data_IF_456481465173
#
_entry.id   IF_456481465173
#
_cell.length_a   1.000
_cell.length_b   1.000
_cell.length_c   1.000
_cell.angle_alpha   90.00
_cell.angle_beta   90.00
_cell.angle_gamma   90.00
#
_symmetry.space_group_name_H-M   'P 1'
#
loop_
_entity.id
_entity.type
_entity.pdbx_description
1 polymer ?
#
# COMPACT_ATOMS: atom_id res chain seq x y z
N UNK A 1 15.35 19.68 10.04
CA UNK A 1 16.41 19.20 10.84
C UNK A 1 15.67 20.22 11.91
N UNK A 2 15.78 19.59 13.55
CA UNK A 2 15.17 20.01 13.93
C UNK A 2 14.14 19.69 15.48
N UNK A 3 13.70 18.27 15.23
CA UNK A 3 12.77 17.62 15.50
C UNK A 3 13.41 16.84 16.94
N UNK A 4 12.91 16.80 18.39
CA UNK A 4 13.16 15.48 19.40
C UNK A 4 12.52 14.35 19.02
N UNK A 5 12.59 13.26 18.69
CA UNK A 5 12.60 11.99 18.14
C UNK A 5 12.62 11.24 19.34
N UNK A 6 11.62 10.47 19.68
CA UNK A 6 11.49 9.49 21.17
C UNK A 6 11.41 8.39 20.07
N UNK A 7 12.28 7.18 20.89
CA UNK A 7 12.52 5.59 20.60
C UNK A 7 11.91 5.45 21.40
N UNK A 8 10.66 4.28 21.33
CA UNK A 8 10.83 3.27 22.49
C UNK A 8 10.29 1.67 22.06
N UNK A 9 10.51 0.67 23.07
CA UNK A 9 10.66 -0.56 22.56
C UNK A 9 10.18 -1.31 23.71
N UNK A 10 9.35 -0.60 24.81
CA UNK A 10 8.28 -1.05 25.59
C UNK A 10 7.01 -1.35 25.06
N UNK A 11 6.50 -2.48 25.72
CA UNK A 11 5.18 -2.85 24.86
C UNK A 11 4.20 -2.01 25.65
N UNK A 12 4.71 -1.73 26.98
CA UNK A 12 3.62 -0.85 28.06
C UNK A 12 3.29 0.46 27.31
N UNK A 13 4.28 1.47 27.20
CA UNK A 13 4.29 2.75 26.30
C UNK A 13 4.11 2.44 24.81
N UNK A 14 4.19 1.29 24.27
CA UNK A 14 3.68 1.28 22.72
C UNK A 14 1.94 1.18 23.15
N UNK A 15 1.83 0.30 23.63
CA UNK A 15 0.32 0.32 23.71
C UNK A 15 -0.40 1.96 23.97
N UNK A 16 0.40 2.72 24.89
CA UNK A 16 -0.25 4.14 25.10
C UNK A 16 0.05 5.14 23.42
N UNK A 17 0.61 4.43 22.84
CA UNK A 17 1.10 5.90 22.07
C UNK A 17 0.24 5.05 20.59
N UNK A 18 0.28 3.93 20.45
CA UNK A 18 -0.62 3.70 19.17
C UNK A 18 -1.88 3.34 19.36
N UNK A 19 -2.60 3.83 20.68
CA UNK A 19 -4.14 4.12 21.09
C UNK A 19 -4.54 5.20 20.65
N UNK A 20 -5.21 5.70 19.60
CA UNK A 20 -5.91 7.05 19.47
C UNK A 20 -6.71 7.40 20.67
N UNK A 21 -6.37 8.55 21.56
CA UNK A 21 -6.88 9.34 22.46
C UNK A 21 -6.22 10.97 22.51
N UNK A 22 -6.45 11.32 23.41
CA UNK A 22 -6.13 12.80 24.17
C UNK A 22 -4.53 13.22 24.15
N UNK A 23 -3.75 12.24 23.99
CA UNK A 23 -2.36 12.58 24.17
C UNK A 23 -1.57 12.34 22.44
N UNK A 24 -2.38 10.78 21.61
CA UNK A 24 -1.36 10.64 20.54
C UNK A 24 -2.86 10.34 19.71
N UNK A 25 -2.36 10.74 18.37
CA UNK A 25 -3.26 10.86 17.02
C UNK A 25 -2.87 10.71 16.02
N UNK A 26 -3.23 10.30 15.19
CA UNK A 26 -3.21 10.89 13.38
C UNK A 26 -3.11 11.50 12.85
N UNK A 27 -2.33 12.01 12.74
CA UNK A 27 -2.50 14.25 12.34
C UNK A 27 -1.42 13.90 10.62
N UNK A 28 -1.53 13.23 9.65
CA UNK A 28 -1.06 13.80 8.83
C UNK A 28 -0.78 15.01 7.65
N UNK A 29 -2.16 15.80 8.12
CA UNK A 29 -2.14 17.25 8.04
C UNK A 29 -1.04 18.02 8.07
N UNK A 30 -0.38 17.83 9.89
CA UNK A 30 0.29 18.70 10.52
C UNK A 30 1.66 18.60 9.62
N UNK A 31 2.18 19.84 9.43
CA UNK A 31 3.53 19.90 8.82
C UNK A 31 4.65 19.42 8.93
N UNK A 32 4.47 18.90 10.54
CA UNK A 32 5.40 18.41 11.25
C UNK A 32 5.35 16.82 10.98
N UNK A 33 4.60 16.19 10.44
CA UNK A 33 4.51 14.59 10.23
C UNK A 33 5.14 14.35 8.97
N UNK A 34 5.73 13.11 9.53
CA UNK A 34 6.84 12.51 8.25
C UNK A 34 6.01 12.07 7.25
N UNK A 35 4.42 11.96 6.72
CA UNK A 35 4.39 11.82 5.64
C UNK A 35 3.07 12.71 4.93
N UNK A 36 3.80 14.11 5.79
CA UNK A 36 3.01 15.50 5.36
C UNK A 36 2.39 15.62 4.01
N UNK A 37 3.77 15.81 3.10
CA UNK A 37 3.48 15.69 1.63
C UNK A 37 3.06 14.86 0.68
N UNK A 38 2.53 13.66 1.52
CA UNK A 38 1.18 12.55 0.43
C UNK A 38 0.74 12.34 1.27
N UNK A 39 0.35 13.29 2.23
CA UNK A 39 -1.22 13.22 2.65
C UNK A 39 -2.02 13.64 2.13
N UNK A 40 -3.40 12.96 2.24
CA UNK A 40 -4.70 13.02 1.53
C UNK A 40 -6.12 12.62 2.47
N UNK A 41 -6.83 13.80 2.55
CA UNK A 41 -7.73 13.52 3.24
C UNK A 41 -9.06 12.87 3.20
N UNK A 42 -9.00 12.63 1.78
CA UNK A 42 -9.84 11.18 1.43
C UNK A 42 -9.70 9.85 1.20
N UNK A 43 -8.21 9.79 1.60
CA UNK A 43 -7.56 8.43 1.93
C UNK A 43 -7.39 8.09 3.15
N UNK A 44 -7.63 6.74 3.68
CA UNK A 44 -8.21 6.11 4.81
C UNK A 44 -6.81 6.01 6.10
N UNK A 45 -5.57 6.11 4.98
CA UNK A 45 -4.31 5.43 6.01
C UNK A 45 -3.86 7.34 5.83
N UNK A 46 -3.70 8.35 5.00
CA UNK A 46 -3.37 9.14 4.78
C UNK A 46 -4.43 10.86 5.01
N UNK A 47 -5.68 10.62 5.99
CA UNK A 47 -6.35 11.59 6.29
C UNK A 47 -5.88 11.59 7.56
N UNK A 48 -6.50 13.33 8.62
CA UNK A 48 -6.59 12.93 10.00
C UNK A 48 -7.15 11.94 10.57
N UNK A 49 -7.45 11.69 11.86
CA UNK A 49 -8.30 10.83 12.53
C UNK A 49 -9.80 11.61 13.01
N UNK A 50 -9.58 13.03 13.25
CA UNK A 50 -10.87 13.37 13.07
C UNK A 50 -11.31 14.12 11.88
N UNK A 51 -11.07 13.80 10.60
CA UNK A 51 -11.58 13.95 9.65
C UNK A 51 -12.83 13.07 9.00
N UNK A 52 -13.89 13.67 9.04
CA UNK A 52 -14.81 12.95 8.90
C UNK A 52 -14.77 11.62 7.62
N UNK A 53 -14.11 11.97 7.09
CA UNK A 53 -13.66 10.58 5.92
C UNK A 53 -13.23 9.18 6.86
N UNK A 54 -12.33 9.47 7.54
CA UNK A 54 -11.82 8.38 8.71
C UNK A 54 -12.94 7.95 9.25
N UNK A 55 -13.60 8.30 9.95
CA UNK A 55 -15.06 7.76 10.28
C UNK A 55 -15.88 6.93 9.68
N UNK A 56 -16.47 7.52 8.19
CA UNK A 56 -17.23 7.05 7.26
C UNK A 56 -15.99 5.66 6.71
N UNK A 57 -15.05 5.93 6.38
CA UNK A 57 -13.93 4.59 5.87
C UNK A 57 -13.74 3.46 6.75
N UNK A 58 -13.83 3.71 8.25
CA UNK A 58 -13.77 3.15 9.23
C UNK A 58 -14.95 2.41 10.02
N UNK A 59 -15.94 2.94 9.22
CA UNK A 59 -17.30 2.05 9.46
C UNK A 59 -17.82 0.86 8.42
N UNK A 60 -16.90 1.06 7.14
CA UNK A 60 -16.93 -0.20 5.96
C UNK A 60 -16.07 -0.77 5.40
N UNK A 61 -14.87 -0.55 5.76
CA UNK A 61 -13.42 -0.65 5.27
C UNK A 61 -13.58 -2.29 6.28
N UNK A 62 -13.02 -1.96 7.91
CA UNK A 62 -12.50 -2.85 8.44
C UNK A 62 -13.72 -3.74 8.85
N UNK A 63 -15.27 -3.76 8.65
CA UNK A 63 -16.06 -4.88 8.42
C UNK A 63 -16.06 -5.66 7.07
N UNK A 64 -15.37 -5.53 6.10
CA UNK A 64 -15.26 -5.70 4.52
C UNK A 64 -14.39 -6.87 4.72
N UNK A 65 -13.50 -6.70 5.51
CA UNK A 65 -12.11 -7.52 5.92
C UNK A 65 -12.46 -8.32 7.14
N UNK A 66 -13.78 -8.69 7.78
CA UNK A 66 -13.97 -9.39 8.80
C UNK A 66 -13.65 -10.62 8.39
N UNK A 67 -14.25 -11.79 9.31
CA UNK A 67 -13.74 -13.01 8.63
C UNK A 67 -14.79 -13.76 8.03
N UNK A 68 -15.85 -13.53 8.42
CA UNK A 68 -17.45 -13.63 7.52
C UNK A 68 -17.34 -13.09 6.15
N UNK A 69 -16.45 -12.25 6.16
CA UNK A 69 -16.61 -11.26 4.53
C UNK A 69 -15.07 -12.24 3.78
N UNK A 70 -14.35 -12.33 4.34
CA UNK A 70 -12.70 -13.29 3.89
C UNK A 70 -13.33 -14.98 3.48
N UNK A 71 -14.07 -15.12 4.39
CA UNK A 71 -14.77 -16.67 3.91
C UNK A 71 -15.45 -16.69 2.77
N UNK A 72 -16.44 -15.29 2.22
CA UNK A 72 -17.07 -15.37 1.16
C UNK A 72 -15.86 -15.07 -0.12
N UNK A 73 -15.12 -14.47 0.08
CA UNK A 73 -13.98 -14.11 -1.12
C UNK A 73 -12.20 -15.18 -1.59
N UNK A 74 -12.56 -16.14 -0.09
CA UNK A 74 -11.31 -16.78 0.20
C UNK A 74 -11.59 -17.72 -1.36
N UNK A 75 -12.80 -18.68 -2.24
CA UNK A 75 -12.87 -19.36 -3.34
C UNK A 75 -12.15 -18.54 -4.19
N UNK A 76 -12.61 -16.99 -4.73
CA UNK A 76 -11.84 -16.24 -5.83
C UNK A 76 -10.66 -16.09 -5.27
N UNK A 77 -9.65 -16.06 -4.21
CA UNK A 77 -8.68 -16.24 -3.75
C UNK A 77 -7.94 -17.04 -4.33
N UNK A 78 -8.63 -18.40 -4.14
CA UNK A 78 -7.76 -19.81 -4.31
C UNK A 78 -7.66 -19.75 -5.31
N UNK A 79 -8.80 -19.46 -6.30
CA UNK A 79 -8.33 -19.22 -7.92
C UNK A 79 -7.49 -18.36 -8.79
N UNK A 80 -7.44 -17.34 -7.85
CA UNK A 80 -5.93 -16.55 -8.48
C UNK A 80 -5.10 -17.26 -8.31
N UNK A 81 -4.87 -18.28 -6.86
CA UNK A 81 -3.31 -18.98 -6.93
C UNK A 81 -3.27 -20.15 -7.67
N UNK A 82 -4.80 -20.76 -7.90
CA UNK A 82 -4.67 -21.82 -8.57
C UNK A 82 -4.30 -21.49 -10.37
N UNK A 83 -4.83 -20.21 -10.55
CA UNK A 83 -4.22 -19.96 -12.32
C UNK A 83 -2.74 -19.57 -12.55
N UNK A 84 -2.17 -18.94 -11.00
CA UNK A 84 -0.45 -19.37 -11.11
C UNK A 84 0.21 -20.04 -11.27
N UNK A 85 -0.48 -21.91 -10.92
CA UNK A 85 0.34 -22.82 -11.38
C UNK A 85 0.78 -23.07 -12.45
N UNK A 86 -0.28 -22.80 -13.34
CA UNK A 86 0.16 -23.10 -14.72
C UNK A 86 1.35 -22.55 -15.35
N UNK A 87 2.49 -21.22 -14.68
CA UNK A 87 2.97 -20.51 -14.71
C UNK A 87 4.26 -21.45 -14.08
N UNK A 88 4.04 -22.02 -12.91
CA UNK A 88 5.17 -22.11 -12.14
C UNK A 88 5.50 -24.14 -12.42
N UNK A 89 4.62 -24.45 -13.16
CA UNK A 89 4.29 -25.73 -13.79
C UNK A 89 4.84 -25.65 -15.33
N UNK A 90 4.92 -24.61 -15.94
CA UNK A 90 5.51 -23.96 -17.36
C UNK A 90 6.85 -23.86 -17.10
N UNK A 91 7.34 -23.07 -16.17
CA UNK A 91 8.77 -23.05 -15.47
C UNK A 91 9.50 -23.97 -15.39
N UNK A 92 8.88 -25.21 -14.22
CA UNK A 92 9.71 -26.36 -14.25
C UNK A 92 9.68 -27.06 -15.21
N UNK A 93 8.80 -27.37 -15.86
CA UNK A 93 8.58 -28.44 -17.41
C UNK A 93 10.21 -27.42 -18.13
N UNK A 94 10.47 -26.15 -18.33
CA UNK A 94 11.22 -25.42 -18.94
C UNK A 94 12.71 -25.93 -18.69
N UNK A 95 12.90 -26.25 -17.02
CA UNK A 95 14.06 -26.30 -16.15
C UNK A 95 15.00 -25.12 -15.79
N UNK A 96 13.73 -23.82 -15.59
CA UNK A 96 14.07 -22.53 -15.45
C UNK A 96 13.96 -22.46 -14.10
N UNK A 97 15.20 -20.78 -13.75
CA UNK A 97 14.71 -20.08 -12.78
C UNK A 97 13.85 -18.87 -13.22
N UNK A 98 13.20 -18.90 -12.22
CA UNK A 98 12.32 -17.30 -11.91
C UNK A 98 12.54 -16.44 -10.48
N UNK A 99 12.62 -15.54 -10.69
CA UNK A 99 11.92 -14.20 -9.57
C UNK A 99 11.05 -14.31 -9.06
N UNK A 100 10.94 -14.86 -7.22
CA UNK A 100 10.28 -14.95 -6.53
C UNK A 100 9.21 -13.57 -6.47
N UNK A 101 10.36 -12.70 -6.01
CA UNK A 101 10.10 -11.11 -6.04
C UNK A 101 9.21 -10.67 -7.32
N UNK A 102 9.48 -11.08 -7.95
CA UNK A 102 8.30 -10.72 -9.71
C UNK A 102 6.91 -11.56 -9.17
N UNK A 103 7.05 -12.48 -9.30
CA UNK A 103 5.78 -14.05 -8.49
C UNK A 103 5.21 -13.37 -8.19
N UNK A 104 5.86 -12.87 -6.63
CA UNK A 104 4.98 -12.73 -5.69
C UNK A 104 3.86 -10.92 -5.74
N UNK A 105 5.25 -10.23 -6.20
CA UNK A 105 4.61 -8.91 -6.94
C UNK A 105 2.98 -9.28 -7.61
N UNK A 106 3.32 -9.95 -8.78
CA UNK A 106 2.37 -10.36 -9.62
C UNK A 106 1.10 -11.09 -8.46
N UNK A 107 1.37 -12.12 -7.82
CA UNK A 107 0.35 -12.57 -7.59
C UNK A 107 -0.66 -11.34 -6.76
N UNK A 108 -0.11 -10.80 -5.76
CA UNK A 108 -0.58 -9.86 -4.57
C UNK A 108 -0.97 -8.70 -5.25
N UNK A 109 -1.11 -8.29 -6.63
CA UNK A 109 -1.77 -7.58 -7.05
C UNK A 109 -2.91 -8.15 -7.92
N UNK A 110 -2.35 -9.06 -9.03
CA UNK A 110 -3.69 -9.82 -9.54
C UNK A 110 -5.02 -10.09 -8.33
N UNK A 111 -4.66 -10.89 -7.51
CA UNK A 111 -5.79 -10.62 -5.92
C UNK A 111 -6.38 -9.67 -5.93
N UNK A 112 -5.72 -8.57 -5.43
CA UNK A 112 -6.15 -6.84 -4.79
C UNK A 112 -6.82 -6.78 -6.15
N UNK A 113 -6.69 -6.84 -7.14
CA UNK A 113 -7.01 -5.68 -7.93
C UNK A 113 -8.43 -6.97 -8.55
N UNK A 114 -8.38 -8.02 -8.39
CA UNK A 114 -9.79 -8.81 -8.78
C UNK A 114 -10.51 -8.80 -7.49
N UNK A 115 -10.31 -9.00 -5.93
CA UNK A 115 -11.09 -8.74 -5.30
C UNK A 115 -11.92 -7.09 -5.13
N UNK A 116 -10.88 -5.98 -5.68
CA UNK A 116 -11.25 -5.01 -4.93
C UNK A 116 -11.85 -4.14 -6.38
N UNK A 117 -11.35 -4.00 -7.33
CA UNK A 117 -11.75 -4.00 -8.50
C UNK A 117 -13.01 -4.72 -9.71
N UNK A 118 -12.55 -6.08 -9.41
CA UNK A 118 -13.18 -7.35 -10.35
C UNK A 118 -12.60 -7.04 -11.59
N UNK A 119 -11.71 -6.77 -11.20
CA UNK A 119 -10.50 -6.93 -12.50
C UNK A 119 -9.80 -8.00 -13.08
N UNK A 120 -9.54 -8.78 -13.95
CA UNK A 120 -8.08 -9.95 -14.06
C UNK A 120 -6.93 -8.84 -14.36
N UNK A 121 -6.31 -9.35 -13.77
CA UNK A 121 -4.60 -8.80 -14.44
C UNK A 121 -4.31 -9.15 -15.92
N UNK A 122 -4.27 -10.70 -15.90
CA UNK A 122 -4.06 -11.48 -16.54
C UNK A 122 -2.39 -11.54 -16.57
N UNK A 123 -1.73 -11.58 -15.72
CA UNK A 123 -0.34 -11.97 -15.03
C UNK A 123 0.61 -13.08 -14.73
N UNK A 124 -0.91 -14.27 -14.73
CA UNK A 124 -0.74 -15.75 -15.01
C UNK A 124 -1.14 -16.75 -16.11
N UNK A 125 -1.40 -15.35 -17.42
CA UNK A 125 -1.85 -16.06 -18.34
C UNK A 125 -0.53 -16.44 -19.34
N UNK A 126 0.99 -16.07 -18.97
CA UNK A 126 2.13 -17.07 -19.43
C UNK A 126 3.33 -16.29 -18.49
N UNK A 127 4.24 -17.75 -18.23
CA UNK A 127 5.15 -16.53 -17.37
C UNK A 127 5.86 -15.75 -17.85
N UNK A 128 6.10 -15.37 -19.21
CA UNK A 128 6.15 -13.94 -19.41
C UNK A 128 5.57 -12.30 -19.43
N UNK A 129 4.01 -13.06 -19.11
CA UNK A 129 3.31 -11.90 -19.28
C UNK A 129 3.34 -10.74 -18.63
N UNK A 130 3.75 -9.42 -18.88
CA UNK A 130 3.94 -8.25 -18.25
C UNK A 130 3.17 -8.03 -16.86
N UNK A 131 4.40 -7.19 -16.19
CA UNK A 131 3.19 -6.68 -15.10
C UNK A 131 2.15 -5.29 -15.55
N UNK A 132 1.06 -5.69 -15.45
CA UNK A 132 0.05 -4.40 -15.48
C UNK A 132 0.61 -3.03 -15.51
N UNK A 133 -0.69 -2.42 -16.28
CA UNK A 133 0.12 -0.99 -16.40
C UNK A 133 -0.13 -0.58 -15.09
N UNK A 134 -1.45 -0.36 -14.28
CA UNK A 134 -2.00 -0.13 -13.19
C UNK A 134 -1.14 0.18 -11.97
N UNK A 135 0.08 -1.54 -11.78
CA UNK A 135 1.01 -1.99 -11.04
C UNK A 135 2.30 -0.62 -11.19
N UNK A 136 2.48 -1.18 -12.33
CA UNK A 136 3.93 -0.25 -12.61
C UNK A 136 3.84 1.21 -12.90
N UNK A 137 2.94 1.96 -12.84
CA UNK A 137 2.50 3.61 -12.56
C UNK A 137 2.07 3.55 -10.92
N UNK A 138 1.95 2.55 -10.28
CA UNK A 138 1.52 2.78 -9.02
C UNK A 138 3.29 2.60 -8.04
N UNK A 139 4.09 1.65 -8.20
CA UNK A 139 5.21 1.46 -8.38
C UNK A 139 6.43 2.92 -8.52
N UNK A 140 5.34 3.60 -9.94
CA UNK A 140 6.27 4.38 -10.03
C UNK A 140 5.77 6.04 -8.87
N UNK A 141 4.84 5.80 -8.94
CA UNK A 141 4.20 7.21 -7.60
C UNK A 141 5.01 6.75 -6.61
N UNK A 142 4.81 5.84 -5.71
CA UNK A 142 5.42 5.27 -4.47
C UNK A 142 6.97 5.96 -4.93
N UNK A 143 7.27 5.42 -5.60
CA UNK A 143 9.27 5.95 -5.96
C UNK A 143 9.30 7.06 -5.93
N UNK A 144 8.68 7.64 -7.10
CA UNK A 144 8.58 9.17 -6.73
C UNK A 144 8.59 9.87 -5.60
N UNK A 145 7.39 9.63 -5.13
CA UNK A 145 7.05 10.38 -3.57
C UNK A 145 8.02 10.26 -2.60
N UNK A 146 8.36 8.97 -2.64
CA UNK A 146 9.81 8.29 -1.63
C UNK A 146 10.93 9.41 -1.89
N UNK A 147 11.14 9.82 -3.07
CA UNK A 147 12.30 10.80 -3.57
C UNK A 147 11.91 12.27 -3.44
N UNK A 148 10.79 12.22 -3.27
CA UNK A 148 10.47 14.04 -2.88
C UNK A 148 9.96 14.13 -1.24
N UNK A 149 9.71 13.14 -0.52
CA UNK A 149 9.78 13.13 0.81
C UNK A 149 11.29 13.47 1.67
N UNK A 150 12.08 11.91 1.00
CA UNK A 150 13.66 12.36 1.70
C UNK A 150 14.50 13.94 1.50
N UNK A 151 13.86 14.19 0.53
CA UNK A 151 14.47 15.62 0.31
C UNK A 151 14.27 16.69 1.28
N UNK A 152 13.27 16.91 2.35
CA UNK A 152 12.74 17.74 2.80
C UNK A 152 12.28 19.00 2.50
N UNK A 153 11.60 19.90 3.70
CA UNK A 153 10.69 20.86 2.88
C UNK A 153 11.92 21.82 2.34
N UNK A 154 13.12 22.08 2.36
CA UNK A 154 13.32 23.22 1.45
C UNK A 154 13.62 22.92 0.30
N UNK A 155 13.61 21.48 -0.39
CA UNK A 155 13.37 20.92 -1.72
C UNK A 155 12.35 21.78 -2.33
N UNK A 156 11.13 22.20 -2.16
CA UNK A 156 9.92 22.70 -2.47
C UNK A 156 10.53 23.74 -2.88
N UNK A 157 11.46 24.45 -2.68
CA UNK A 157 11.52 26.37 -2.37
C UNK A 157 13.00 26.22 -3.79
N UNK A 158 13.39 25.30 -4.39
CA UNK A 158 14.59 25.03 -5.33
C UNK A 158 14.15 25.11 -6.83
N UNK A 159 14.26 26.48 -7.30
CA UNK A 159 13.54 26.56 -9.10
C UNK A 159 13.86 25.79 -10.05
N UNK A 160 14.40 24.57 -9.53
CA UNK A 160 14.34 23.42 -10.73
C UNK A 160 14.04 21.86 -10.14
N UNK A 161 13.72 21.96 -8.89
CA UNK A 161 12.97 20.89 -8.32
C UNK A 161 11.80 20.58 -9.21
N UNK A 162 11.64 19.37 -9.97
CA UNK A 162 10.39 18.97 -10.46
C UNK A 162 9.18 19.06 -9.29
N UNK A 163 8.26 19.93 -8.94
CA UNK A 163 7.12 20.18 -8.32
C UNK A 163 7.53 21.59 -9.44
N UNK A 164 6.05 21.66 -9.57
CA UNK A 164 4.97 22.51 -10.65
C UNK A 164 4.33 22.79 -9.48
N UNK A 165 4.31 24.11 -9.53
CA UNK A 165 3.17 25.41 -8.99
C UNK A 165 1.63 24.18 -9.04
#
# INVERSE_FOLDING_TARGET
MGRITYLTNDPEIAAVVLKEGDYFTKAPSDPSHPIYGIRDETALFLCDTDHPAWKEAHKFIPPSMSPKAVRHYTPLLQKAVEKSFNVLDEVDTRGEAFNVYRFTAKLASQIICQLVLGIDLHHFDAPEAPLHRVIVLLNQYLTLNRRVQTKGAWYSYIPFGKGCG
#
